data_IF_820022415235
#
_entry.id   IF_820022415235
#
_cell.length_a   1.000
_cell.length_b   1.000
_cell.length_c   1.000
_cell.angle_alpha   90.00
_cell.angle_beta   90.00
_cell.angle_gamma   90.00
#
_symmetry.space_group_name_H-M   'P 1'
#
loop_
_entity.id
_entity.type
_entity.pdbx_description
1 polymer ?
#
# COMPACT_ATOMS: atom_id res chain seq x y z
N UNK A 1 11.83 -16.34 -19.23
CA UNK A 1 10.52 -17.06 -18.59
C UNK A 1 10.83 -17.43 -16.84
N UNK A 2 10.89 -16.96 -15.80
CA UNK A 2 9.69 -16.04 -15.10
C UNK A 2 10.51 -15.30 -13.99
N UNK A 3 9.90 -13.98 -14.48
CA UNK A 3 10.13 -12.73 -13.41
C UNK A 3 9.13 -13.06 -12.77
N UNK A 4 9.62 -13.47 -11.51
CA UNK A 4 8.27 -14.20 -10.35
C UNK A 4 7.81 -12.81 -9.73
N UNK A 5 6.56 -11.96 -10.18
CA UNK A 5 6.90 -10.49 -9.34
C UNK A 5 6.47 -10.34 -8.17
N UNK A 6 6.66 -11.73 -7.24
CA UNK A 6 6.93 -11.66 -5.68
C UNK A 6 7.89 -12.19 -5.54
N UNK A 7 9.27 -12.01 -6.18
CA UNK A 7 10.67 -11.95 -5.80
C UNK A 7 10.66 -10.46 -5.38
N UNK A 8 9.67 -10.52 -3.99
CA UNK A 8 10.72 -8.79 -3.12
C UNK A 8 12.28 -10.05 -2.35
N UNK A 9 12.85 -9.59 -3.24
CA UNK A 9 14.22 -9.88 -3.19
C UNK A 9 15.43 -8.81 -3.04
N UNK A 10 15.29 -8.03 -1.68
CA UNK A 10 16.42 -7.69 -1.02
C UNK A 10 17.02 -6.70 -1.91
N UNK A 11 16.48 -5.79 -2.64
CA UNK A 11 16.94 -4.76 -3.15
C UNK A 11 15.94 -3.80 -2.10
N UNK A 12 16.19 -2.95 -1.24
CA UNK A 12 15.92 -1.47 -0.85
C UNK A 12 16.42 -0.57 -1.76
N UNK A 13 15.39 -0.39 -3.10
CA UNK A 13 15.58 -0.15 -3.91
C UNK A 13 16.05 1.14 -4.16
N UNK A 14 15.69 1.51 -4.94
CA UNK A 14 16.54 3.64 -4.86
C UNK A 14 15.07 4.53 -4.92
N UNK A 15 14.49 3.43 -4.59
CA UNK A 15 12.94 4.32 -4.13
C UNK A 15 12.31 3.36 -3.10
N UNK A 16 12.96 2.85 -2.05
CA UNK A 16 12.51 2.83 -0.49
C UNK A 16 11.96 3.82 -0.05
N UNK A 17 12.15 4.95 0.24
CA UNK A 17 11.60 6.13 0.50
C UNK A 17 10.18 6.27 0.06
N UNK A 18 10.25 6.07 -1.35
CA UNK A 18 9.30 6.68 -1.95
C UNK A 18 7.67 5.79 -1.41
N UNK A 19 8.00 4.26 -0.96
CA UNK A 19 7.17 3.40 -0.21
C UNK A 19 6.99 3.78 1.24
N UNK A 20 7.59 4.53 2.04
CA UNK A 20 7.38 4.74 3.43
C UNK A 20 6.58 6.52 3.36
N UNK A 21 6.25 7.06 2.13
CA UNK A 21 5.62 8.12 1.72
C UNK A 21 3.88 7.37 1.49
N UNK A 22 4.19 6.56 0.58
CA UNK A 22 2.76 6.32 0.33
C UNK A 22 2.10 5.33 1.54
N UNK A 23 2.93 4.77 2.04
CA UNK A 23 2.42 4.40 3.51
C UNK A 23 1.42 5.41 4.48
N UNK A 24 2.54 5.86 5.10
CA UNK A 24 1.83 7.47 5.66
C UNK A 24 0.58 8.20 5.05
N UNK A 25 0.74 7.70 3.57
CA UNK A 25 -0.42 8.74 3.12
C UNK A 25 -1.79 7.53 3.42
N UNK A 26 -1.22 6.21 3.44
CA UNK A 26 -2.64 5.19 3.42
C UNK A 26 -2.62 5.70 5.09
N UNK A 27 -1.75 5.56 6.03
CA UNK A 27 -2.50 5.83 7.18
C UNK A 27 -3.25 6.63 7.59
N UNK A 28 -2.83 7.99 7.00
CA UNK A 28 -3.54 9.03 6.97
C UNK A 28 -4.89 9.38 7.10
N UNK A 29 -5.38 8.39 6.17
CA UNK A 29 -7.04 8.08 5.63
C UNK A 29 -7.49 6.59 6.40
N UNK A 30 -6.57 6.01 7.03
CA UNK A 30 -7.07 4.85 7.20
C UNK A 30 -7.50 5.36 9.02
N UNK A 31 -9.19 4.72 9.26
CA UNK A 31 -9.53 4.37 10.35
C UNK A 31 -9.47 3.20 10.56
N UNK A 32 -9.00 2.37 11.93
CA UNK A 32 -8.93 1.15 12.49
C UNK A 32 -10.69 1.03 12.96
N UNK A 33 -10.44 0.10 12.54
CA UNK A 33 -12.48 -0.74 12.70
C UNK A 33 -11.69 -1.16 14.30
N UNK A 34 -13.30 -0.38 15.37
CA UNK A 34 -13.41 -0.48 16.78
C UNK A 34 -13.47 -1.84 17.30
N UNK A 35 -13.38 -2.64 16.58
CA UNK A 35 -13.80 -4.07 16.66
C UNK A 35 -12.21 -4.79 16.27
N UNK A 36 -11.20 -4.18 15.58
CA UNK A 36 -10.19 -5.34 14.89
C UNK A 36 -9.28 -5.79 16.23
N UNK A 37 -8.82 -6.84 16.11
CA UNK A 37 -8.14 -7.19 17.76
C UNK A 37 -6.78 -6.84 17.41
N UNK A 38 -6.14 -5.89 18.88
CA UNK A 38 -5.08 -5.57 19.09
C UNK A 38 -4.00 -6.22 19.23
N UNK A 39 -4.21 -7.89 19.21
CA UNK A 39 -3.43 -8.80 19.78
C UNK A 39 -2.70 -9.24 18.81
N UNK A 40 -3.29 -9.17 17.03
CA UNK A 40 -3.33 -9.84 15.72
C UNK A 40 -2.19 -8.82 14.67
N UNK A 41 -0.91 -9.52 14.18
CA UNK A 41 0.19 -8.66 13.38
C UNK A 41 -0.70 -9.07 11.89
N UNK A 42 -1.52 -7.95 11.57
CA UNK A 42 -2.31 -7.32 10.41
C UNK A 42 -1.18 -6.77 9.08
N UNK A 43 -1.14 -7.86 8.32
CA UNK A 43 -0.40 -6.93 6.83
C UNK A 43 -1.49 -7.08 5.80
N UNK A 44 -1.86 -5.96 4.68
CA UNK A 44 -1.68 -6.58 3.55
C UNK A 44 -0.85 -5.93 2.39
N UNK A 45 -0.68 -6.46 1.32
CA UNK A 45 0.13 -5.96 0.29
C UNK A 45 -1.42 -5.58 -1.07
N UNK A 46 -0.72 -4.32 -1.28
CA UNK A 46 -1.58 -3.30 -1.81
C UNK A 46 -0.87 -2.92 -2.89
N UNK A 47 -1.50 -2.98 -4.12
CA UNK A 47 -0.63 -2.19 -5.35
C UNK A 47 -1.59 -1.06 -5.58
N UNK A 48 -0.76 -0.10 -6.06
CA UNK A 48 -1.06 1.33 -6.36
C UNK A 48 -0.89 1.87 -7.76
N UNK A 49 -1.51 2.19 -8.98
CA UNK A 49 -1.15 2.41 -10.13
C UNK A 49 -1.50 4.17 -10.10
N UNK A 50 -0.23 4.79 -10.31
CA UNK A 50 -0.04 6.36 -10.29
C UNK A 50 -0.03 6.96 -11.38
N UNK A 51 -0.28 8.25 -12.12
CA UNK A 51 0.01 9.15 -12.59
C UNK A 51 1.62 9.54 -12.33
N UNK A 52 2.39 10.45 -13.41
CA UNK A 52 3.16 11.35 -13.04
C UNK A 52 3.23 12.12 -12.38
N UNK A 53 1.91 12.84 -11.56
CA UNK A 53 1.48 13.97 -11.15
C UNK A 53 1.15 13.44 -9.65
N UNK A 54 1.49 11.66 -9.20
CA UNK A 54 0.88 10.64 -8.34
C UNK A 54 -1.02 11.20 -8.26
N UNK A 55 -1.56 11.01 -9.22
CA UNK A 55 -2.73 10.78 -8.94
C UNK A 55 -2.41 9.12 -9.17
N UNK A 56 -3.39 8.66 -8.49
CA UNK A 56 -3.46 7.00 -8.03
C UNK A 56 -5.03 6.73 -9.25
N UNK A 57 -4.77 5.89 -9.78
CA UNK A 57 -5.93 5.56 -11.34
C UNK A 57 -6.62 4.47 -10.57
N UNK A 58 -5.85 3.42 -9.97
CA UNK A 58 -6.02 2.09 -9.60
C UNK A 58 -5.36 1.78 -8.21
N UNK A 59 -6.10 1.03 -7.25
CA UNK A 59 -6.07 0.22 -6.04
C UNK A 59 -6.44 -0.87 -5.97
N UNK A 60 -6.10 -1.63 -5.56
CA UNK A 60 -6.10 -3.05 -4.97
C UNK A 60 -5.30 -3.98 -4.25
N UNK A 61 -6.05 -5.11 -3.18
CA UNK A 61 -5.11 -5.79 -2.18
C UNK A 61 -4.68 -7.00 -3.27
N UNK A 62 -3.54 -7.37 -3.13
CA UNK A 62 -2.83 -8.16 -3.93
C UNK A 62 -2.74 -9.45 -2.87
N UNK A 63 -2.94 -8.96 -1.96
CA UNK A 63 -2.98 -10.36 -0.25
C UNK A 63 -3.67 -9.62 0.90
N UNK A 64 -4.26 -10.66 1.19
CA UNK A 64 -5.28 -10.10 2.64
C UNK A 64 -4.31 -10.55 3.35
N UNK A 65 -4.62 -10.04 5.01
CA UNK A 65 -4.63 -9.85 6.24
C UNK A 65 -4.86 -11.10 7.02
N UNK A 66 -5.67 -12.05 6.29
CA UNK A 66 -6.61 -12.92 7.34
C UNK A 66 -7.44 -12.43 7.64
N UNK A 67 -7.57 -10.83 8.26
CA UNK A 67 -9.31 -10.19 8.48
C UNK A 67 -10.04 -9.49 7.67
N UNK A 68 -10.86 -10.05 7.22
CA UNK A 68 -12.09 -9.29 6.26
C UNK A 68 -12.65 -7.88 7.18
N UNK A 69 -12.18 -7.74 8.58
CA UNK A 69 -12.45 -6.07 8.87
C UNK A 69 -11.10 -5.08 8.59
N UNK A 70 -10.37 -5.78 8.67
CA UNK A 70 -8.61 -5.06 8.23
C UNK A 70 -8.55 -5.10 6.93
N UNK A 71 -9.15 -5.66 5.36
CA UNK A 71 -8.68 -5.95 4.66
C UNK A 71 -9.62 -4.87 4.13
N UNK A 72 -11.09 -4.91 4.30
CA UNK A 72 -11.89 -3.80 4.11
C UNK A 72 -11.95 -2.21 4.60
N UNK A 73 -11.22 -2.16 6.02
CA UNK A 73 -10.96 -0.84 6.12
C UNK A 73 -9.21 0.15 5.46
N UNK A 74 -8.50 -1.12 4.98
CA UNK A 74 -7.48 -0.89 4.09
C UNK A 74 -7.91 -0.65 2.74
N UNK A 75 -9.09 -1.01 1.73
CA UNK A 75 -9.70 -0.61 0.86
C UNK A 75 -9.95 0.79 1.26
N UNK A 76 -11.31 0.99 2.36
CA UNK A 76 -11.28 2.22 2.05
C UNK A 76 -10.34 3.09 2.56
N UNK A 77 -9.17 3.17 3.07
CA UNK A 77 -8.58 4.15 2.81
C UNK A 77 -7.60 4.28 2.00
N UNK A 78 -7.49 3.28 0.95
CA UNK A 78 -6.82 3.24 -0.58
C UNK A 78 -7.77 4.12 -1.47
N UNK A 79 -9.32 3.90 -1.17
CA UNK A 79 -10.45 4.52 -1.97
C UNK A 79 -10.44 5.79 -1.64
N UNK A 80 -10.39 6.68 -0.80
CA UNK A 80 -9.62 7.88 -0.34
C UNK A 80 -8.47 8.48 -0.48
N UNK A 81 -7.36 7.87 -0.89
CA UNK A 81 -6.36 7.96 -1.74
C UNK A 81 -6.57 8.78 -3.00
N UNK A 82 -7.10 9.77 -3.66
CA UNK A 82 -7.02 10.31 -4.64
C UNK A 82 -5.64 10.89 -5.25
N UNK A 83 -4.91 11.22 -4.42
CA UNK A 83 -3.70 11.85 -4.45
C UNK A 83 -2.75 11.85 -3.62
N UNK A 84 -1.33 11.76 -4.26
CA UNK A 84 -0.23 11.21 -3.66
C UNK A 84 0.87 11.89 -4.09
N UNK A 85 2.21 12.10 -3.21
CA UNK A 85 3.26 12.69 -3.97
C UNK A 85 3.73 12.13 -5.19
N UNK A 86 4.22 12.74 -6.09
CA UNK A 86 4.30 12.07 -7.09
C UNK A 86 5.51 11.45 -7.24
N UNK A 87 5.40 10.11 -8.13
CA UNK A 87 6.55 9.74 -7.71
C UNK A 87 8.02 9.88 -8.66
N UNK A 88 9.16 9.57 -8.23
CA UNK A 88 10.52 10.04 -8.59
C UNK A 88 10.59 9.93 -9.97
N UNK A 89 10.91 10.22 -10.19
CA UNK A 89 11.61 10.24 -11.62
C UNK A 89 12.17 8.80 -12.40
N UNK A 90 11.95 8.19 -13.11
CA UNK A 90 12.55 6.83 -13.55
C UNK A 90 12.18 5.65 -12.74
N UNK A 91 11.09 6.17 -11.61
CA UNK A 91 10.22 5.09 -11.23
C UNK A 91 8.96 4.50 -11.83
N UNK A 92 8.54 3.06 -11.55
CA UNK A 92 7.59 2.38 -11.95
C UNK A 92 6.53 2.83 -11.82
N UNK A 93 4.98 3.27 -12.41
CA UNK A 93 3.79 3.50 -12.29
C UNK A 93 3.18 2.74 -10.88
N UNK A 94 3.11 1.48 -11.31
CA UNK A 94 2.96 0.21 -10.60
C UNK A 94 3.60 0.35 -9.04
N UNK A 95 2.99 0.53 -8.24
CA UNK A 95 4.16 0.35 -6.57
C UNK A 95 3.50 -0.65 -5.74
N UNK A 96 4.31 -1.34 -5.37
CA UNK A 96 3.64 -1.94 -4.13
C UNK A 96 3.95 -1.88 -2.61
N UNK A 97 3.00 -1.52 -2.34
CA UNK A 97 2.91 -1.39 -0.41
C UNK A 97 2.45 -2.29 0.27
N UNK A 98 3.36 -2.39 0.88
CA UNK A 98 2.84 -3.37 2.56
C UNK A 98 2.73 -2.62 3.93
N UNK A 99 1.17 -2.53 4.26
CA UNK A 99 0.10 -1.69 5.22
C UNK A 99 0.03 -2.73 6.24
N UNK A 100 0.19 -1.85 7.43
CA UNK A 100 0.45 -2.49 8.59
C UNK A 100 -0.76 -0.75 9.53
N UNK A 101 -1.66 -1.94 10.15
CA UNK A 101 -2.37 -0.79 10.79
C UNK A 101 -1.19 0.01 12.02
N UNK A 102 -1.62 1.58 12.34
CA UNK A 102 -0.92 2.43 12.62
C UNK A 102 -0.58 1.58 14.67
N UNK A 103 0.31 1.89 14.72
CA UNK A 103 0.38 2.02 16.70
C UNK A 103 0.18 2.73 17.35
#
# INVERSE_FOLDING_TARGET
>A
MDANPFAIGKSRGRFAGYTDILTASIQANYQQPPSLPDDLEYAVMCELVLDEQGRVLQYRLLNSSGSLLFDQSALEALSKLAQVRPPPEGMDRTVTVKFFPPA
#
